data_IF_159706216750
#
_entry.id   IF_159706216750
#
_cell.length_a   1.000
_cell.length_b   1.000
_cell.length_c   1.000
_cell.angle_alpha   90.00
_cell.angle_beta   90.00
_cell.angle_gamma   90.00
#
_symmetry.space_group_name_H-M   'P 1'
#
loop_
_entity.id
_entity.type
_entity.pdbx_description
1 polymer ?
#
# COMPACT_ATOMS: atom_id res chain seq x y z
N UNK A 1 1.20 -46.87 19.96
CA UNK A 1 2.54 -46.26 18.96
C UNK A 1 1.77 -45.10 18.60
N UNK A 2 0.37 -45.53 17.84
CA UNK A 2 -0.03 -44.37 16.71
C UNK A 2 -0.27 -42.88 17.69
N UNK A 3 -0.92 -42.75 19.14
CA UNK A 3 -1.31 -41.83 20.12
C UNK A 3 0.08 -41.08 20.43
N UNK A 4 1.05 -41.64 20.25
CA UNK A 4 2.12 -41.24 20.82
C UNK A 4 2.61 -40.23 19.81
N UNK A 5 2.45 -40.48 18.79
CA UNK A 5 3.39 -40.17 17.62
C UNK A 5 2.41 -38.97 17.33
N UNK A 6 1.05 -38.83 17.42
CA UNK A 6 0.38 -37.50 16.93
C UNK A 6 0.36 -36.75 18.40
N UNK A 7 0.65 -37.00 19.49
CA UNK A 7 0.90 -36.08 20.53
C UNK A 7 2.63 -35.35 20.33
N UNK A 8 3.34 -36.59 20.05
CA UNK A 8 4.60 -35.67 19.84
C UNK A 8 4.63 -34.61 18.07
N UNK A 9 3.87 -35.02 17.14
CA UNK A 9 3.68 -34.16 16.23
C UNK A 9 3.00 -32.90 16.75
N UNK A 10 1.80 -32.73 17.68
CA UNK A 10 1.34 -31.18 18.19
C UNK A 10 2.02 -31.01 19.26
N UNK A 11 3.18 -31.35 19.61
CA UNK A 11 4.30 -30.60 20.66
C UNK A 11 5.25 -29.74 19.21
N UNK A 12 5.42 -30.22 18.04
CA UNK A 12 6.38 -29.41 17.63
C UNK A 12 5.66 -28.56 16.46
N UNK A 13 4.72 -29.32 16.16
CA UNK A 13 4.09 -28.54 14.74
C UNK A 13 3.08 -27.13 15.28
N UNK A 14 2.45 -27.34 16.75
CA UNK A 14 1.61 -26.31 17.05
C UNK A 14 2.83 -24.21 17.59
N UNK A 15 3.95 -25.30 18.15
CA UNK A 15 4.40 -24.36 18.40
C UNK A 15 5.46 -23.38 16.92
N UNK A 16 5.26 -24.12 15.78
CA UNK A 16 6.05 -24.13 14.80
C UNK A 16 4.84 -22.90 13.69
N UNK A 17 3.69 -23.40 14.06
CA UNK A 17 2.54 -22.82 13.81
C UNK A 17 2.25 -21.28 14.08
N UNK A 18 2.06 -21.24 15.64
CA UNK A 18 2.49 -20.51 15.91
C UNK A 18 3.31 -19.13 16.21
N UNK A 19 4.87 -19.51 15.76
CA UNK A 19 6.00 -18.85 15.31
C UNK A 19 5.65 -18.35 13.84
N UNK A 20 5.33 -19.44 13.54
CA UNK A 20 4.81 -18.80 11.55
C UNK A 20 3.90 -17.68 11.84
N UNK A 21 2.66 -17.39 12.59
CA UNK A 21 1.71 -16.69 12.95
C UNK A 21 2.40 -15.37 13.10
N UNK A 22 3.22 -15.29 14.00
CA UNK A 22 3.61 -14.20 14.62
C UNK A 22 4.79 -13.73 13.51
N UNK A 23 5.08 -13.89 12.82
CA UNK A 23 5.81 -13.41 11.43
C UNK A 23 4.61 -12.83 10.43
N UNK A 24 3.08 -13.56 9.94
CA UNK A 24 2.53 -13.40 9.28
C UNK A 24 1.94 -12.42 9.23
N UNK A 25 1.30 -12.55 10.60
CA UNK A 25 0.65 -11.35 10.88
C UNK A 25 0.87 -9.85 10.52
N UNK A 26 2.31 -9.21 10.82
CA UNK A 26 2.81 -7.58 10.81
C UNK A 26 2.53 -7.79 9.50
N UNK A 27 2.43 -8.54 8.00
CA UNK A 27 2.27 -8.56 6.97
C UNK A 27 0.88 -8.19 6.16
N UNK A 28 0.23 -8.63 7.26
CA UNK A 28 -1.36 -9.20 6.80
C UNK A 28 -1.64 -7.71 7.16
N UNK A 29 -1.50 -7.06 7.73
CA UNK A 29 -1.92 -5.89 8.68
C UNK A 29 -1.78 -4.49 7.90
N UNK A 30 -0.08 -4.84 7.73
CA UNK A 30 0.52 -3.49 6.67
C UNK A 30 -0.24 -4.19 5.55
N UNK A 31 -0.41 -4.87 4.80
CA UNK A 31 -1.59 -5.33 3.25
C UNK A 31 -2.78 -4.97 3.34
N UNK A 32 -3.16 -4.86 4.71
CA UNK A 32 -5.07 -4.90 4.46
C UNK A 32 -5.43 -3.13 4.78
N UNK A 33 -3.89 -2.30 5.49
CA UNK A 33 -3.69 -1.05 5.34
C UNK A 33 -3.58 -0.57 3.87
N UNK A 34 -2.95 -1.20 2.62
CA UNK A 34 -2.78 -0.43 1.24
C UNK A 34 -3.68 -0.46 0.95
N UNK A 35 -4.58 -1.79 0.60
CA UNK A 35 -5.58 -2.24 0.39
C UNK A 35 -6.56 -1.17 0.64
N UNK A 36 -6.97 -0.59 2.33
CA UNK A 36 -8.05 -0.26 2.11
C UNK A 36 -7.48 1.66 1.51
N UNK A 37 -6.33 1.75 1.34
CA UNK A 37 -5.68 2.87 1.14
C UNK A 37 -5.71 2.89 -0.81
N UNK A 38 -5.67 1.93 -1.58
CA UNK A 38 -6.05 1.81 -2.55
C UNK A 38 -7.38 2.44 -2.85
N UNK A 39 -7.92 1.09 -2.17
CA UNK A 39 -9.69 1.57 -1.75
C UNK A 39 -10.16 2.69 -2.06
N UNK A 40 -9.88 3.79 -1.36
CA UNK A 40 -9.39 4.98 -1.54
C UNK A 40 -9.39 5.88 -2.42
N UNK A 41 -8.21 5.80 -2.95
CA UNK A 41 -7.64 6.35 -3.68
C UNK A 41 -8.42 5.56 -5.30
N UNK A 42 -9.00 4.80 -5.39
CA UNK A 42 -9.65 4.00 -6.87
C UNK A 42 -11.21 4.75 -6.84
N UNK A 43 -11.89 4.75 -5.51
CA UNK A 43 -12.92 5.25 -5.44
C UNK A 43 -13.31 6.72 -5.82
N UNK A 44 -12.10 7.36 -5.95
CA UNK A 44 -12.06 9.23 -5.66
C UNK A 44 -12.13 8.79 -8.07
N UNK A 45 -13.46 10.08 -7.89
CA UNK A 45 -13.74 10.20 -9.86
C UNK A 45 -12.21 10.57 -9.89
N UNK A 46 -11.95 9.88 -11.35
CA UNK A 46 -11.09 9.92 -12.13
C UNK A 46 -11.34 11.78 -12.88
N UNK A 47 -9.62 12.05 -13.30
CA UNK A 47 -10.12 14.06 -13.85
C UNK A 47 -11.00 13.77 -15.00
N UNK A 48 -11.55 14.69 -15.19
CA UNK A 48 -12.94 14.73 -16.65
C UNK A 48 -12.06 14.69 -18.04
N UNK A 49 -12.51 13.72 -18.78
CA UNK A 49 -11.16 12.55 -20.19
C UNK A 49 -10.56 12.22 -19.57
N UNK A 50 -10.08 11.78 -18.72
CA UNK A 50 -9.00 10.64 -18.06
C UNK A 50 -9.65 9.52 -18.03
N UNK A 51 -8.70 8.43 -18.43
CA UNK A 51 -9.23 6.90 -18.81
C UNK A 51 -7.93 6.44 -17.20
N UNK A 52 -8.62 5.66 -16.59
CA UNK A 52 -7.17 4.79 -15.92
C UNK A 52 -6.78 3.85 -16.55
N UNK A 53 -5.67 3.40 -17.21
CA UNK A 53 -5.05 2.71 -17.83
C UNK A 53 -4.61 1.45 -16.89
N UNK A 54 -3.87 1.66 -15.80
CA UNK A 54 -3.22 0.53 -14.74
C UNK A 54 -3.50 1.17 -13.21
N UNK A 55 -2.93 1.14 -12.23
CA UNK A 55 -2.88 0.99 -11.25
C UNK A 55 -1.91 -0.07 -9.99
N UNK A 56 -1.37 0.30 -9.12
CA UNK A 56 0.08 -0.43 -8.50
C UNK A 56 -0.11 0.11 -7.28
N UNK A 57 -0.17 -0.64 -5.91
CA UNK A 57 0.48 -0.32 -4.63
C UNK A 57 1.74 -0.99 -4.26
N UNK A 58 2.39 0.35 -3.57
CA UNK A 58 3.92 -0.39 -2.91
C UNK A 58 3.51 0.32 -1.55
N UNK A 59 4.27 -1.03 -0.21
CA UNK A 59 5.14 -0.73 0.70
C UNK A 59 6.51 -0.33 0.41
N UNK A 60 6.92 0.48 1.08
CA UNK A 60 8.56 0.65 1.04
C UNK A 60 8.95 1.45 2.64
N UNK A 61 9.83 0.96 3.04
CA UNK A 61 10.83 1.27 3.95
C UNK A 61 11.27 3.19 3.44
N UNK A 62 10.90 4.49 4.67
CA UNK A 62 10.88 5.27 4.69
C UNK A 62 12.41 5.52 4.65
N UNK A 63 13.49 6.48 4.27
CA UNK A 63 14.85 6.49 3.97
C UNK A 63 14.95 7.71 5.46
N UNK A 64 14.01 7.42 6.45
CA UNK A 64 14.31 8.29 7.93
C UNK A 64 14.57 7.32 8.69
N UNK A 65 15.20 8.58 10.02
CA UNK A 65 15.34 7.54 11.28
C UNK A 65 14.07 7.32 11.71
N UNK A 66 13.98 6.20 11.72
CA UNK A 66 12.56 5.48 12.96
C UNK A 66 12.09 3.67 12.28
N UNK A 67 10.83 3.84 12.38
CA UNK A 67 9.84 2.65 12.10
C UNK A 67 8.73 3.45 11.19
N UNK A 68 9.20 3.93 10.20
CA UNK A 68 8.52 4.63 9.46
C UNK A 68 8.35 3.77 7.90
N UNK A 69 7.05 3.78 7.40
CA UNK A 69 6.89 3.07 6.02
C UNK A 69 6.04 3.97 5.18
N UNK A 70 6.54 3.72 3.67
CA UNK A 70 5.96 4.88 2.36
C UNK A 70 4.98 3.82 2.14
N UNK A 71 3.60 4.19 2.23
CA UNK A 71 2.51 3.59 0.92
C UNK A 71 2.30 4.28 -0.15
N UNK A 72 2.33 3.36 -1.05
CA UNK A 72 2.44 4.18 -2.19
C UNK A 72 1.08 3.62 -3.19
N UNK A 73 0.33 4.42 -3.27
CA UNK A 73 -0.94 3.97 -4.68
C UNK A 73 -0.27 4.82 -5.76
N UNK A 74 0.15 4.34 -7.04
CA UNK A 74 0.41 4.53 -7.90
C UNK A 74 -1.14 4.50 -9.42
N UNK A 75 -1.37 5.39 -9.90
CA UNK A 75 -2.28 5.13 -11.36
C UNK A 75 -1.71 5.76 -12.36
N UNK A 76 -1.19 4.94 -13.16
CA UNK A 76 -1.37 5.52 -14.60
C UNK A 76 -2.55 5.69 -15.35
N UNK A 77 -2.96 7.36 -15.83
CA UNK A 77 -4.20 7.86 -16.48
C UNK A 77 -3.64 8.23 -17.68
N UNK A 78 -4.37 7.69 -19.03
CA UNK A 78 -4.28 8.03 -20.30
C UNK A 78 -5.41 9.50 -19.91
N UNK A 79 -4.91 10.20 -20.25
CA UNK A 79 -5.18 11.69 -20.66
C UNK A 79 -4.40 12.50 -21.38
N UNK A 80 -4.99 13.71 -21.89
CA UNK A 80 -4.56 15.18 -22.16
C UNK A 80 -4.10 15.79 -21.70
N UNK A 81 -4.65 16.11 -20.16
CA UNK A 81 -4.57 17.15 -18.64
C UNK A 81 -2.47 16.80 -18.82
N UNK A 82 -2.19 17.98 -18.63
CA UNK A 82 -0.65 17.73 -18.30
C UNK A 82 -0.58 17.54 -16.86
N UNK A 83 0.58 16.88 -15.98
CA UNK A 83 0.66 16.67 -14.95
C UNK A 83 0.63 17.18 -13.83
N UNK A 84 1.03 18.53 -14.01
CA UNK A 84 0.11 19.86 -12.80
C UNK A 84 -1.32 19.60 -12.77
N UNK A 85 -2.09 19.45 -13.81
CA UNK A 85 -3.30 20.11 -13.75
C UNK A 85 -3.81 18.44 -13.29
N UNK A 86 -3.39 17.13 -13.33
CA UNK A 86 -3.84 15.92 -12.65
C UNK A 86 -3.23 16.10 -11.29
N UNK A 87 -2.33 16.75 -10.37
CA UNK A 87 -2.00 16.96 -9.39
C UNK A 87 -2.47 17.98 -8.37
N UNK A 88 -3.14 18.52 -9.01
CA UNK A 88 -4.09 19.98 -8.62
C UNK A 88 -5.43 19.58 -8.64
N UNK A 89 -5.89 18.40 -9.44
CA UNK A 89 -7.12 17.57 -8.89
C UNK A 89 -7.54 16.57 -8.16
N UNK A 90 -5.87 16.11 -7.81
CA UNK A 90 -6.08 15.01 -6.71
C UNK A 90 -5.87 15.73 -5.71
N UNK A 91 -5.05 17.07 -5.37
CA UNK A 91 -4.60 17.73 -4.50
C UNK A 91 -5.45 18.30 -3.75
N UNK A 92 -6.86 18.48 -4.32
CA UNK A 92 -7.75 18.84 -4.11
C UNK A 92 -9.01 18.09 -3.39
N UNK A 93 -8.67 16.59 -3.18
CA UNK A 93 -9.45 15.79 -3.03
C UNK A 93 -9.53 15.41 -1.64
N UNK A 94 -8.16 15.92 -0.90
CA UNK A 94 -7.89 15.55 0.25
C UNK A 94 -7.87 14.26 0.80
N UNK A 95 -7.61 13.06 0.17
CA UNK A 95 -7.61 11.67 0.37
C UNK A 95 -6.81 11.02 1.69
N UNK A 96 -7.73 10.27 2.48
CA UNK A 96 -7.04 10.09 3.42
C UNK A 96 -5.84 8.71 2.80
N UNK A 97 -4.47 9.37 3.55
CA UNK A 97 -3.74 7.97 3.42
C UNK A 97 -3.91 7.25 4.68
N UNK A 98 -2.83 6.14 5.25
CA UNK A 98 -2.97 5.27 5.36
C UNK A 98 -2.78 5.84 7.28
N UNK A 99 -2.17 7.02 7.69
CA UNK A 99 -2.36 7.48 9.30
C UNK A 99 -3.04 8.91 8.87
N UNK A 100 -2.06 9.58 7.79
CA UNK A 100 -2.71 11.01 7.34
C UNK A 100 -2.97 11.62 6.22
N UNK A 101 -3.18 12.90 5.91
CA UNK A 101 -3.37 13.37 4.22
C UNK A 101 -2.26 12.26 3.06
N UNK A 102 -3.11 11.89 2.21
CA UNK A 102 -1.99 11.64 1.13
C UNK A 102 -1.34 12.51 0.86
N UNK A 103 0.00 12.79 0.09
CA UNK A 103 0.73 13.50 -0.75
C UNK A 103 0.81 13.17 -2.04
N UNK A 104 0.42 13.99 -2.75
CA UNK A 104 0.08 13.29 -4.29
C UNK A 104 1.58 14.89 -4.88
N UNK A 105 1.80 13.54 -5.87
CA UNK A 105 2.72 13.69 -6.90
C UNK A 105 2.18 13.19 -8.45
N UNK A 106 2.33 14.27 -9.45
CA UNK A 106 2.14 13.77 -11.03
C UNK A 106 3.43 13.92 -11.70
N UNK A 107 3.62 13.00 -13.16
CA UNK A 107 5.09 12.78 -13.54
C UNK A 107 4.07 12.43 -14.99
N UNK A 108 4.95 12.63 -16.11
CA UNK A 108 4.69 12.58 -17.31
C UNK A 108 5.11 10.70 -17.26
N UNK A 109 3.99 10.32 -17.60
CA UNK A 109 3.76 8.40 -18.20
C UNK A 109 4.44 8.26 -19.70
N UNK A 110 4.50 7.39 -20.25
CA UNK A 110 4.68 6.71 -22.12
C UNK A 110 3.73 7.28 -22.87
N UNK A 111 4.01 7.37 -23.72
CA UNK A 111 2.76 7.60 -24.51
C UNK A 111 1.62 8.42 -24.63
N UNK A 112 2.10 9.81 -23.93
CA UNK A 112 1.03 10.61 -23.21
C UNK A 112 -0.15 10.63 -21.62
N UNK A 113 0.68 9.25 -21.50
CA UNK A 113 0.32 8.74 -20.06
C UNK A 113 0.50 9.99 -19.17
N UNK A 114 -0.16 9.84 -18.01
CA UNK A 114 0.31 10.81 -16.46
C UNK A 114 0.23 9.80 -15.36
N UNK A 115 0.94 9.67 -14.98
CA UNK A 115 1.68 8.60 -13.49
C UNK A 115 1.18 9.45 -12.11
N UNK A 116 -0.38 9.28 -11.74
CA UNK A 116 -0.22 9.76 -10.45
C UNK A 116 -0.08 9.34 -9.17
N UNK A 117 0.83 9.66 -8.27
CA UNK A 117 1.25 8.78 -7.07
C UNK A 117 1.19 9.67 -6.03
N UNK A 118 0.30 8.40 -5.02
CA UNK A 118 -0.44 8.83 -3.98
C UNK A 118 0.22 8.15 -2.83
N UNK A 119 1.26 8.94 -1.58
CA UNK A 119 2.31 8.01 -0.60
C UNK A 119 1.22 9.47 0.19
N UNK A 120 1.36 7.86 1.73
CA UNK A 120 1.60 8.40 3.11
C UNK A 120 2.85 7.90 4.10
N UNK A 121 3.38 8.39 4.63
CA UNK A 121 4.39 8.16 5.29
C UNK A 121 3.86 7.70 7.04
N UNK A 122 3.89 6.88 6.71
CA UNK A 122 3.26 6.39 8.34
C UNK A 122 4.17 5.40 9.69
N UNK A 123 3.43 5.89 10.75
CA UNK A 123 4.66 4.68 11.96
C UNK A 123 3.56 3.00 11.34
N UNK A 124 4.72 2.10 11.24
CA UNK A 124 4.13 0.64 11.64
C UNK A 124 4.57 0.61 12.99
N UNK A 125 3.23 0.26 13.27
CA UNK A 125 3.60 -0.65 15.04
C UNK A 125 4.03 -1.69 15.27
N UNK A 126 4.43 -2.19 13.97
CA UNK A 126 4.25 -3.96 13.60
C UNK A 126 5.65 -4.33 12.92
N UNK A 127 6.09 -3.11 12.96
CA UNK A 127 7.11 -3.36 11.86
C UNK A 127 8.38 -4.29 11.75
N UNK A 128 8.65 -4.72 10.95
CA UNK A 128 9.50 -6.15 10.21
C UNK A 128 10.12 -5.64 8.63
N UNK A 129 9.82 -5.37 7.63
CA UNK A 129 9.50 -3.46 8.91
C UNK A 129 8.40 -2.89 7.82
N UNK A 130 8.79 -3.21 6.15
CA UNK A 130 7.70 -2.27 5.38
C UNK A 130 7.60 -3.58 3.94
N UNK A 131 7.01 -4.24 3.73
CA UNK A 131 7.45 -5.88 3.26
C UNK A 131 6.11 -6.09 2.15
#
# INVERSE_FOLDING_TARGET
MRILVGCLAAVVIVPLAGLLLLFLWPIWEGNGRLDEFHARVTAYPLPPKAQLRDSDTAISRAPTNGNYCEWLVRLTLQTDLSPAAVQHYYGKAAIVGVNDAAQVAARPGASGSVVVELSDLAENPMDIRCT
#
